data_IF_039889118523
#
_entry.id   IF_039889118523
#
_cell.length_a   1.000
_cell.length_b   1.000
_cell.length_c   1.000
_cell.angle_alpha   90.00
_cell.angle_beta   90.00
_cell.angle_gamma   90.00
#
_symmetry.space_group_name_H-M   'P 1'
#
loop_
_entity.id
_entity.type
_entity.pdbx_description
1 polymer ?
#
# COMPACT_ATOMS: atom_id res chain seq x y z
N UNK A 1 -15.58 17.02 -7.14
CA UNK A 1 -14.25 17.06 -7.46
C UNK A 1 -13.39 16.02 -5.93
N UNK A 2 -12.50 15.06 -7.05
CA UNK A 2 -11.88 14.70 -5.27
C UNK A 2 -10.78 15.60 -5.14
N UNK A 3 -10.82 15.27 -3.40
CA UNK A 3 -9.98 16.09 -2.79
C UNK A 3 -8.55 15.50 -2.99
N UNK A 4 -7.82 16.42 -3.98
CA UNK A 4 -6.29 16.12 -4.17
C UNK A 4 -5.31 16.65 -3.05
N UNK A 5 -4.57 15.97 -2.43
CA UNK A 5 -3.50 16.07 -1.68
C UNK A 5 -2.80 17.44 -1.94
N UNK A 6 -2.63 18.18 -1.25
CA UNK A 6 -1.78 19.54 -1.12
C UNK A 6 -0.20 18.98 -0.97
N UNK A 7 0.40 19.93 -1.67
CA UNK A 7 1.83 19.50 -1.16
C UNK A 7 2.92 19.57 0.56
N UNK A 8 1.47 19.86 1.05
CA UNK A 8 2.25 19.84 2.75
C UNK A 8 1.26 18.58 3.42
N UNK A 9 -0.05 17.95 2.68
CA UNK A 9 -1.25 16.89 3.67
C UNK A 9 -0.06 15.95 4.19
N UNK A 10 1.10 15.91 3.88
CA UNK A 10 2.20 14.86 4.52
C UNK A 10 3.14 15.22 4.86
N UNK A 11 3.31 16.66 4.87
CA UNK A 11 4.43 17.31 5.69
C UNK A 11 4.33 17.32 7.69
N UNK A 12 5.61 16.76 7.65
CA UNK A 12 6.21 15.68 9.03
C UNK A 12 5.35 14.29 9.63
N UNK A 13 4.91 13.73 8.39
CA UNK A 13 4.97 12.60 8.19
C UNK A 13 6.11 11.80 8.21
N UNK A 14 5.89 10.60 9.10
CA UNK A 14 7.04 10.15 9.37
C UNK A 14 7.12 8.76 8.75
N UNK A 15 6.12 7.97 9.58
CA UNK A 15 5.73 6.35 9.27
C UNK A 15 4.07 6.87 8.00
N UNK A 16 4.33 6.19 7.40
CA UNK A 16 3.15 6.07 6.24
C UNK A 16 3.27 4.24 6.31
N UNK A 17 1.89 4.02 7.00
CA UNK A 17 1.10 2.84 6.91
C UNK A 17 -0.05 2.38 5.72
N UNK A 18 0.64 1.53 4.77
CA UNK A 18 -0.10 0.88 3.63
C UNK A 18 -1.14 -0.58 4.27
N UNK A 19 -2.35 -0.13 3.68
CA UNK A 19 -3.37 -1.26 4.31
C UNK A 19 -4.54 -1.47 2.97
N UNK A 20 -4.83 -2.73 3.37
CA UNK A 20 -5.97 -3.06 2.09
C UNK A 20 -6.32 -4.15 1.95
N UNK A 21 -7.57 -4.75 1.66
CA UNK A 21 -7.91 -6.15 1.23
C UNK A 21 -6.97 -6.88 0.82
N UNK A 22 -7.05 -8.05 0.85
CA UNK A 22 -6.01 -8.94 0.14
C UNK A 22 -6.08 -8.84 -0.99
N UNK A 23 -5.48 -9.09 -2.05
CA UNK A 23 -5.33 -8.80 -3.24
C UNK A 23 -5.03 -7.76 -3.88
N UNK A 24 -5.26 -6.69 -3.45
CA UNK A 24 -5.45 -5.42 -3.87
C UNK A 24 -3.82 -4.49 -4.49
N UNK A 25 -2.46 -5.34 -4.21
CA UNK A 25 -1.83 -5.12 -4.37
C UNK A 25 -1.21 -3.92 -3.41
N UNK A 26 -1.27 -4.08 -2.00
CA UNK A 26 -0.37 -3.51 -1.20
C UNK A 26 0.69 -3.64 -0.95
N UNK A 27 0.87 -4.18 -1.04
CA UNK A 27 3.00 -4.74 -1.60
C UNK A 27 3.35 -4.02 -2.48
N UNK A 28 2.89 -3.48 -3.50
CA UNK A 28 2.99 -3.40 -4.88
C UNK A 28 3.23 -1.68 -4.71
N UNK A 29 2.08 -1.29 -4.20
CA UNK A 29 1.45 0.12 -3.86
C UNK A 29 2.36 1.02 -2.57
N UNK A 30 2.66 -0.05 -1.42
CA UNK A 30 3.74 0.23 -0.82
C UNK A 30 5.29 0.90 -1.35
N UNK A 31 5.60 -0.22 -2.15
CA UNK A 31 6.97 0.02 -2.96
C UNK A 31 6.96 1.07 -4.03
N UNK A 32 5.68 1.26 -4.57
CA UNK A 32 5.51 2.56 -5.34
C UNK A 32 5.74 4.34 -4.57
N UNK A 33 4.99 3.86 -3.71
CA UNK A 33 4.88 5.06 -1.82
C UNK A 33 6.20 5.09 -2.35
N UNK A 34 7.29 4.27 -1.53
CA UNK A 34 8.34 4.36 -0.71
C UNK A 34 9.31 5.08 -1.86
N UNK A 35 9.04 4.78 -3.49
CA UNK A 35 10.04 5.18 -4.69
C UNK A 35 9.92 6.70 -4.56
N UNK A 36 7.92 6.72 -4.36
CA UNK A 36 7.64 8.37 -4.73
C UNK A 36 8.65 9.25 -3.58
N UNK A 37 8.33 8.64 -1.96
CA UNK A 37 8.99 9.68 -1.27
C UNK A 37 10.14 10.14 -0.84
N UNK A 38 11.16 8.80 -1.80
CA UNK A 38 12.27 9.20 -2.09
C UNK A 38 12.61 9.72 -2.81
N UNK A 39 12.05 10.07 -3.93
CA UNK A 39 12.90 10.99 -5.23
C UNK A 39 13.03 12.34 -5.40
N UNK A 40 12.81 13.13 -3.92
CA UNK A 40 13.33 14.46 -3.76
C UNK A 40 14.54 13.91 -2.84
N UNK A 41 15.64 12.85 -3.40
CA UNK A 41 16.82 12.85 -2.40
C UNK A 41 16.27 12.19 -0.72
N UNK A 42 15.50 12.03 -0.65
CA UNK A 42 15.72 11.49 0.71
C UNK A 42 15.99 9.77 1.29
N UNK A 43 15.91 9.27 2.18
CA UNK A 43 16.09 7.82 2.31
C UNK A 43 15.06 7.55 3.04
N UNK A 44 14.38 6.04 2.54
CA UNK A 44 13.32 5.77 3.00
C UNK A 44 13.19 4.26 3.47
N UNK A 45 12.58 3.91 4.57
CA UNK A 45 12.38 2.45 4.69
C UNK A 45 11.79 1.83 4.52
N UNK A 46 11.32 0.84 3.53
CA UNK A 46 10.28 -0.37 3.17
C UNK A 46 10.08 -1.39 4.23
N UNK A 47 9.23 -1.53 5.17
CA UNK A 47 8.89 -2.84 6.09
C UNK A 47 8.44 -3.76 5.70
N UNK A 48 8.16 -4.66 5.76
CA UNK A 48 6.93 -6.14 5.39
C UNK A 48 7.30 -6.23 6.59
N UNK A 49 5.52 -6.92 7.16
CA UNK A 49 5.13 -7.15 8.69
C UNK A 49 4.70 -8.61 8.78
N UNK A 50 3.69 -9.00 7.62
CA UNK A 50 3.87 -10.49 7.28
C UNK A 50 4.59 -11.54 6.67
N UNK A 51 5.45 -11.35 6.78
CA UNK A 51 6.75 -12.50 6.04
C UNK A 51 6.90 -12.95 4.90
N UNK A 52 5.71 -12.58 3.87
CA UNK A 52 5.77 -13.08 2.85
C UNK A 52 6.48 -12.81 1.84
N UNK A 53 7.90 -12.16 2.32
CA UNK A 53 8.70 -11.89 1.24
C UNK A 53 8.35 -11.08 -0.26
N UNK A 54 7.33 -10.76 -0.11
CA UNK A 54 6.64 -10.07 -1.19
C UNK A 54 7.19 -8.61 -2.25
N UNK A 55 8.24 -7.70 -0.73
CA UNK A 55 9.06 -6.77 -0.76
C UNK A 55 10.05 -7.51 -1.79
N UNK A 56 11.40 -8.50 -1.67
CA UNK A 56 12.18 -8.84 -2.18
C UNK A 56 11.69 -9.57 -3.17
N UNK A 57 10.69 -9.96 -3.94
CA UNK A 57 10.11 -10.72 -5.23
C UNK A 57 9.36 -9.26 -6.01
N UNK A 58 9.60 -8.34 -5.53
CA UNK A 58 8.68 -7.07 -6.17
C UNK A 58 10.12 -6.11 -7.00
N UNK A 59 11.08 -6.29 -5.82
CA UNK A 59 12.89 -5.66 -6.60
C UNK A 59 13.42 -6.74 -6.68
N UNK A 60 13.05 -7.45 -7.16
CA UNK A 60 14.20 -8.64 -7.75
C UNK A 60 15.46 -9.02 -6.95
N UNK A 61 14.81 -8.77 -5.50
CA UNK A 61 16.01 -9.09 -4.72
C UNK A 61 15.81 -10.22 -4.01
N UNK A 62 17.17 -11.24 -3.24
CA UNK A 62 17.03 -12.07 -2.81
C UNK A 62 16.34 -11.96 -1.59
N UNK A 63 16.03 -13.09 -1.11
CA UNK A 63 15.30 -12.87 0.25
C UNK A 63 15.55 -12.36 1.46
N UNK A 64 14.71 -10.98 1.74
CA UNK A 64 15.46 -10.32 3.21
C UNK A 64 15.43 -10.96 4.41
N UNK A 65 16.42 -10.84 4.77
CA UNK A 65 16.64 -11.05 6.04
C UNK A 65 16.32 -10.13 7.16
N UNK A 66 16.27 -10.49 8.46
CA UNK A 66 15.84 -9.49 9.25
C UNK A 66 17.03 -8.00 9.74
N UNK A 67 17.54 -7.93 8.39
CA UNK A 67 18.31 -6.81 8.44
C UNK A 67 18.39 -5.18 7.10
N UNK A 68 18.43 -4.42 7.32
CA UNK A 68 17.89 -3.48 6.31
C UNK A 68 19.21 -3.66 4.97
N UNK A 69 18.48 -3.53 3.92
CA UNK A 69 18.68 -3.17 2.71
C UNK A 69 18.53 -2.32 1.69
N UNK A 70 19.53 -1.90 0.90
CA UNK A 70 19.42 -0.96 -0.01
C UNK A 70 18.89 -1.64 -1.15
N UNK A 71 17.37 -1.45 -1.74
CA UNK A 71 16.98 -2.66 -2.79
C UNK A 71 16.59 -2.13 -4.00
N UNK A 72 16.81 -0.13 -3.72
CA UNK A 72 16.27 0.53 -5.30
C UNK A 72 16.68 2.07 -5.09
N UNK A 73 17.52 2.95 -5.70
CA UNK A 73 17.33 4.26 -5.92
C UNK A 73 15.99 4.80 -6.22
N UNK A 74 15.24 6.09 -6.04
CA UNK A 74 14.20 6.20 -6.49
C UNK A 74 14.68 7.29 -7.99
N UNK A 75 13.45 7.23 -8.82
CA UNK A 75 13.90 8.07 -9.75
C UNK A 75 13.80 9.66 -9.23
N UNK A 76 15.17 10.56 -9.73
CA UNK A 76 15.19 11.90 -9.29
C UNK A 76 14.52 13.17 -10.76
N UNK A 77 14.49 13.81 -10.15
CA UNK A 77 15.05 14.64 -11.39
C UNK A 77 15.95 15.02 -11.72
N UNK A 78 15.87 16.57 -13.18
CA UNK A 78 16.98 16.76 -13.52
C UNK A 78 17.91 17.78 -12.51
N UNK A 79 16.90 18.23 -11.49
CA UNK A 79 17.96 19.18 -10.29
C UNK A 79 18.22 18.19 -9.14
N UNK A 80 17.28 17.20 -8.79
CA UNK A 80 17.56 16.61 -7.53
C UNK A 80 17.62 14.93 -7.80
N UNK A 81 19.29 14.36 -7.25
CA UNK A 81 19.19 13.15 -7.54
C UNK A 81 18.35 12.12 -6.68
N UNK A 82 17.81 11.31 -6.98
CA UNK A 82 16.92 9.90 -6.50
C UNK A 82 17.61 9.66 -5.23
N UNK A 83 16.57 9.84 -4.23
CA UNK A 83 16.86 9.31 -3.01
C UNK A 83 17.07 7.40 -2.83
N UNK A 84 17.28 6.51 -1.59
CA UNK A 84 17.54 5.01 -1.69
C UNK A 84 16.34 5.07 -0.44
N UNK A 85 15.99 3.58 -1.38
CA UNK A 85 14.96 2.86 -0.56
C UNK A 85 15.60 1.82 -0.33
N UNK A 86 15.51 1.66 1.29
CA UNK A 86 15.95 0.41 1.86
C UNK A 86 14.61 -0.37 2.54
N UNK A 87 14.88 -2.04 2.75
CA UNK A 87 13.81 -2.94 2.68
C UNK A 87 13.95 -3.70 3.70
N UNK A 88 12.93 -4.04 4.74
CA UNK A 88 12.72 -4.96 6.38
C UNK A 88 12.05 -5.73 6.13
N UNK A 89 12.51 -7.14 6.15
CA UNK A 89 11.42 -8.09 6.27
C UNK A 89 11.62 -7.88 7.79
N UNK A 90 10.21 -7.50 8.73
CA UNK A 90 10.32 -7.75 9.99
C UNK A 90 9.56 -8.87 10.64
N UNK A 91 10.66 -9.43 11.30
CA UNK A 91 10.37 -11.01 11.98
C UNK A 91 9.75 -10.52 13.65
N UNK A 92 8.92 -11.24 13.93
CA UNK A 92 8.93 -11.00 15.80
C UNK A 92 9.75 -11.48 16.45
N UNK A 93 10.22 -12.70 16.16
CA UNK A 93 11.62 -12.90 16.87
C UNK A 93 12.53 -12.61 17.14
N UNK A 94 13.04 -11.79 16.11
CA UNK A 94 14.28 -11.13 15.51
C UNK A 94 13.96 -9.54 16.60
N UNK A 95 12.83 -8.98 16.19
CA UNK A 95 12.43 -7.75 16.81
C UNK A 95 12.13 -7.92 18.71
N UNK A 96 11.95 -8.95 19.18
CA UNK A 96 11.48 -9.42 20.80
C UNK A 96 13.30 -9.22 20.60
N UNK A 97 14.54 -10.44 19.95
CA UNK A 97 15.55 -10.35 20.95
C UNK A 97 16.39 -8.88 20.49
N UNK A 98 16.21 -8.14 19.59
CA UNK A 98 16.35 -6.47 19.88
C UNK A 98 15.77 -5.70 20.54
N UNK A 99 14.68 -5.94 21.59
CA UNK A 99 13.83 -5.56 22.07
C UNK A 99 14.55 -5.86 23.75
N UNK A 100 15.28 -7.17 23.86
CA UNK A 100 15.06 -7.25 25.06
C UNK A 100 17.02 -6.98 25.29
N UNK A 101 17.48 -7.11 24.27
CA UNK A 101 19.00 -6.45 23.92
C UNK A 101 18.74 -4.58 24.14
N UNK A 102 17.68 -4.12 23.90
CA UNK A 102 17.95 -2.73 24.32
C UNK A 102 17.13 -2.71 25.58
N UNK A 103 16.60 -2.82 26.28
CA UNK A 103 15.84 -2.80 27.72
C UNK A 103 16.35 -3.52 28.43
N UNK A 104 17.19 -4.85 28.64
CA UNK A 104 17.55 -5.25 29.30
C UNK A 104 19.28 -5.92 29.79
N UNK A 105 20.05 -5.14 28.59
CA UNK A 105 21.20 -4.78 28.28
C UNK A 105 21.51 -6.72 27.81
N UNK A 106 20.47 -7.58 26.97
CA UNK A 106 20.85 -9.22 27.02
C UNK A 106 21.49 -9.20 25.42
N UNK A 107 22.31 -8.10 25.21
CA UNK A 107 23.32 -9.02 24.20
C UNK A 107 23.87 -9.52 23.77
N UNK A 108 24.02 -10.56 24.84
CA UNK A 108 24.69 -12.23 24.86
C UNK A 108 23.84 -13.04 25.10
N UNK A 109 22.50 -12.78 25.23
CA UNK A 109 21.64 -13.60 25.52
C UNK A 109 20.76 -14.16 24.33
N UNK A 110 20.13 -13.17 23.83
CA UNK A 110 19.61 -13.13 22.30
C UNK A 110 19.46 -14.85 21.95
N UNK A 111 20.94 -15.17 21.12
CA UNK A 111 20.99 -16.74 20.73
C UNK A 111 20.99 -17.88 21.65
N UNK A 112 20.75 -17.75 23.24
CA UNK A 112 20.48 -18.73 23.98
C UNK A 112 18.76 -18.91 24.44
N UNK A 113 18.32 -17.80 24.28
CA UNK A 113 16.73 -17.39 24.42
C UNK A 113 16.29 -17.82 22.79
N UNK A 114 16.39 -17.85 22.15
CA UNK A 114 15.60 -18.26 20.63
C UNK A 114 16.32 -19.85 20.35
N UNK A 115 17.37 -20.27 21.51
CA UNK A 115 17.48 -21.94 21.74
C UNK A 115 16.47 -22.40 22.67
N UNK A 116 16.11 -22.46 23.33
CA UNK A 116 15.27 -22.66 24.81
C UNK A 116 14.01 -22.15 24.12
N UNK A 117 13.72 -21.78 23.32
CA UNK A 117 12.31 -21.71 22.51
C UNK A 117 11.50 -20.99 23.70
N UNK A 118 11.95 -19.77 24.15
CA UNK A 118 11.29 -18.68 25.24
C UNK A 118 11.02 -17.43 23.94
N UNK A 119 11.37 -17.35 22.69
CA UNK A 119 11.03 -16.52 21.78
C UNK A 119 9.58 -17.39 21.52
N UNK A 120 9.30 -18.31 20.96
CA UNK A 120 8.14 -18.59 20.88
C UNK A 120 6.97 -18.81 21.86
N UNK A 121 7.74 -19.38 22.75
CA UNK A 121 6.97 -19.23 24.23
C UNK A 121 6.20 -17.75 24.64
N UNK A 122 7.13 -16.64 24.55
CA UNK A 122 6.62 -15.38 24.35
C UNK A 122 5.25 -15.10 23.22
N UNK A 123 5.86 -15.30 22.31
CA UNK A 123 5.21 -14.62 21.35
C UNK A 123 3.32 -15.50 21.49
N UNK A 124 3.56 -16.73 21.35
CA UNK A 124 2.40 -17.46 21.52
C UNK A 124 1.29 -17.48 23.13
N UNK A 125 2.36 -16.98 23.90
CA UNK A 125 1.53 -16.89 25.02
C UNK A 125 0.75 -15.44 25.21
N UNK A 126 1.69 -13.97 24.74
CA UNK A 126 0.93 -12.99 24.72
C UNK A 126 0.54 -12.34 23.67
N UNK A 127 -0.90 -12.85 23.72
CA UNK A 127 -2.07 -12.07 22.64
C UNK A 127 -1.70 -10.97 21.83
N UNK A 128 -1.13 -9.88 20.71
CA UNK A 128 -0.56 -8.34 20.52
C UNK A 128 0.86 -8.35 20.80
N UNK A 129 2.04 -9.15 21.43
CA UNK A 129 3.19 -8.80 21.48
C UNK A 129 3.55 -8.78 20.27
N UNK A 130 3.44 -9.42 19.58
CA UNK A 130 3.67 -9.65 17.90
C UNK A 130 3.50 -8.52 17.29
N UNK A 131 2.91 -7.96 17.43
CA UNK A 131 2.27 -6.64 16.37
C UNK A 131 2.84 -5.57 17.13
N UNK A 132 3.13 -5.38 18.73
CA UNK A 132 3.54 -4.63 19.56
C UNK A 132 4.80 -4.28 18.93
N UNK A 133 5.74 -5.52 18.68
CA UNK A 133 6.85 -5.83 18.61
C UNK A 133 7.21 -4.98 16.85
N UNK A 134 6.49 -5.50 15.86
CA UNK A 134 6.21 -5.13 14.57
C UNK A 134 6.36 -3.59 14.58
N UNK A 135 5.19 -2.90 15.14
CA UNK A 135 4.97 -1.59 15.31
C UNK A 135 6.21 -1.10 15.71
N UNK A 136 6.64 -1.16 16.95
CA UNK A 136 7.81 -0.61 17.75
C UNK A 136 9.22 -0.96 16.61
N UNK A 137 9.27 -2.17 15.96
CA UNK A 137 9.98 -1.97 14.70
C UNK A 137 10.14 -0.53 13.75
N UNK A 138 9.12 -0.38 13.22
CA UNK A 138 8.75 0.74 12.64
C UNK A 138 8.30 2.08 13.25
N UNK A 139 8.15 2.38 14.28
CA UNK A 139 8.43 3.09 15.19
C UNK A 139 10.38 3.79 15.65
N UNK A 140 10.40 2.88 16.22
CA UNK A 140 12.00 3.27 16.25
C UNK A 140 12.74 2.96 15.09
N UNK A 141 12.57 2.87 13.84
CA UNK A 141 12.83 3.46 12.40
C UNK A 141 12.99 4.62 12.31
N UNK A 142 11.51 5.07 12.82
CA UNK A 142 11.37 6.56 12.25
C UNK A 142 12.21 7.47 13.09
N UNK A 143 12.93 6.99 14.29
CA UNK A 143 13.21 8.03 15.39
C UNK A 143 14.89 8.07 15.26
N UNK A 144 15.29 6.60 14.69
CA UNK A 144 16.69 6.42 14.66
C UNK A 144 17.74 7.59 14.06
N UNK A 145 18.50 8.04 14.54
CA UNK A 145 19.26 8.62 14.41
C UNK A 145 21.13 8.00 13.95
N UNK A 146 21.71 9.14 12.71
CA UNK A 146 22.78 8.56 12.56
C UNK A 146 23.77 9.73 12.18
N UNK A 147 24.68 10.14 13.49
CA UNK A 147 25.10 11.66 13.70
C UNK A 147 24.81 12.60 13.59
N UNK A 148 23.59 12.43 14.52
CA UNK A 148 22.69 13.37 14.76
C UNK A 148 21.72 13.68 14.14
N UNK A 149 21.45 13.51 12.91
CA UNK A 149 21.22 13.47 11.48
C UNK A 149 19.51 12.35 11.69
N UNK A 150 18.52 11.99 11.27
CA UNK A 150 17.65 11.29 11.21
C UNK A 150 18.14 10.00 10.00
N UNK A 151 17.91 8.52 10.54
CA UNK A 151 18.56 7.85 8.81
C UNK A 151 17.40 7.47 8.51
N UNK A 152 16.79 7.60 8.49
CA UNK A 152 15.25 7.81 7.16
C UNK A 152 14.52 8.70 7.41
N UNK A 153 13.92 9.34 6.70
CA UNK A 153 13.27 10.24 6.17
C UNK A 153 11.74 10.20 6.51
N UNK A 154 11.47 8.79 5.90
CA UNK A 154 10.38 8.10 5.94
C UNK A 154 10.46 6.66 6.23
N UNK A 155 8.79 6.23 6.96
CA UNK A 155 9.01 4.84 6.69
C UNK A 155 7.73 4.38 6.22
N UNK A 156 7.54 3.29 5.26
CA UNK A 156 6.41 2.54 4.80
C UNK A 156 6.31 1.40 5.38
N UNK A 157 5.31 0.95 5.88
CA UNK A 157 4.82 0.20 6.54
C UNK A 157 3.86 -0.80 5.54
N UNK A 158 4.29 -1.98 4.97
CA UNK A 158 3.17 -2.51 4.03
C UNK A 158 2.51 -3.86 5.33
N UNK A 159 1.22 -2.97 6.09
CA UNK A 159 0.98 -3.25 7.27
C UNK A 159 -0.40 -4.54 7.00
N UNK A 160 -0.97 -5.46 7.97
CA UNK A 160 -1.87 -6.33 7.68
C UNK A 160 -3.04 -5.93 6.63
N UNK A 161 -4.25 -6.81 6.22
CA UNK A 161 -5.07 -6.50 5.56
C UNK A 161 -5.79 -5.23 6.22
N UNK A 162 -6.85 -5.27 5.97
CA UNK A 162 -7.99 -3.53 6.68
C UNK A 162 -8.80 -4.07 7.67
N UNK A 163 -9.06 -5.46 7.79
CA UNK A 163 -10.43 -6.10 8.48
C UNK A 163 -9.43 -6.45 9.78
N UNK A 164 -8.23 -6.06 10.00
CA UNK A 164 -6.94 -6.65 11.01
C UNK A 164 -5.99 -4.89 11.81
N UNK A 165 -6.08 -4.06 10.60
CA UNK A 165 -5.31 -2.52 10.43
C UNK A 165 -5.69 -2.15 12.01
N UNK A 166 -7.03 -1.61 12.37
CA UNK A 166 -7.19 -1.16 13.81
C UNK A 166 -6.89 -2.26 14.86
N UNK A 167 -6.93 -3.35 15.16
CA UNK A 167 -6.66 -3.93 16.25
C UNK A 167 -4.48 -4.06 15.85
N UNK A 168 -4.39 -4.23 15.01
CA UNK A 168 -2.58 -3.81 14.91
C UNK A 168 -2.23 -2.61 15.23
N UNK A 169 -3.17 -1.66 15.31
CA UNK A 169 -2.34 0.02 15.26
C UNK A 169 -3.05 -0.14 16.73
N UNK A 170 -4.10 -0.72 17.31
CA UNK A 170 -4.39 -0.14 18.58
C UNK A 170 -3.41 -1.35 19.66
N UNK A 171 -2.92 -2.25 19.59
CA UNK A 171 -2.73 -3.30 20.20
C UNK A 171 -1.58 -2.86 21.31
N UNK A 172 -0.58 -1.78 20.77
CA UNK A 172 0.19 -1.58 21.87
C UNK A 172 -0.41 -0.60 23.14
N UNK A 173 -1.37 0.03 22.93
CA UNK A 173 -2.49 0.50 24.11
C UNK A 173 -3.30 -0.50 24.75
N UNK A 174 -3.67 -1.80 24.44
CA UNK A 174 -4.24 -2.84 25.18
C UNK A 174 -3.11 -3.52 25.99
N UNK A 175 -1.86 -3.67 25.38
CA UNK A 175 -0.58 -4.32 26.08
C UNK A 175 -0.09 -3.51 27.40
N UNK A 176 -0.43 -2.10 26.90
CA UNK A 176 0.50 -0.77 28.19
C UNK A 176 -0.77 -0.86 29.07
N UNK A 177 -2.14 -0.96 28.99
CA UNK A 177 -3.34 -1.55 29.89
C UNK A 177 -3.06 -2.57 30.69
N UNK A 178 -2.00 -3.70 30.42
CA UNK A 178 -2.14 -5.11 31.15
C UNK A 178 -1.05 -4.87 31.90
N UNK A 179 0.18 -3.87 31.09
CA UNK A 179 1.31 -3.99 31.92
C UNK A 179 1.60 -3.35 32.76
N UNK A 180 1.24 -3.50 34.03
CA UNK A 180 1.27 -2.25 35.45
C UNK A 180 2.38 -1.35 34.91
N UNK A 181 3.54 -2.18 34.61
CA UNK A 181 5.00 -1.62 35.15
C UNK A 181 5.96 -1.98 34.62
N UNK A 182 6.72 -0.97 34.04
CA UNK A 182 8.37 -1.91 33.90
C UNK A 182 8.59 -1.56 31.82
N UNK A 183 9.62 -2.08 31.13
CA UNK A 183 9.67 -1.42 30.36
C UNK A 183 9.13 -1.71 28.95
N UNK A 184 8.24 -3.12 29.28
CA UNK A 184 7.23 -3.21 28.39
C UNK A 184 6.17 -1.61 27.85
N UNK A 185 5.90 -1.68 29.05
CA UNK A 185 4.91 -0.24 29.39
C UNK A 185 5.52 0.61 28.54
N UNK A 186 6.80 1.44 29.48
CA UNK A 186 7.32 2.51 28.37
C UNK A 186 7.25 2.18 27.00
N UNK A 187 7.71 1.14 26.47
CA UNK A 187 7.82 1.34 25.22
C UNK A 187 6.46 0.73 24.32
N UNK A 188 5.61 0.19 24.93
CA UNK A 188 4.08 0.16 24.25
C UNK A 188 3.29 1.62 24.25
N UNK A 189 3.58 2.55 25.45
CA UNK A 189 3.10 3.92 25.41
C UNK A 189 4.01 5.06 24.49
N UNK A 190 5.22 4.68 24.28
CA UNK A 190 6.14 5.12 23.18
C UNK A 190 5.80 5.04 21.90
N UNK A 191 5.47 3.58 21.81
CA UNK A 191 4.67 2.80 20.22
C UNK A 191 3.60 3.51 19.94
N UNK A 192 2.74 3.70 20.50
CA UNK A 192 0.98 4.18 20.74
C UNK A 192 0.92 5.53 20.73
N UNK A 193 2.26 6.75 21.06
CA UNK A 193 2.58 8.06 20.94
C UNK A 193 2.65 8.34 20.04
N UNK A 194 3.59 7.47 19.09
CA UNK A 194 3.87 8.07 17.50
C UNK A 194 2.94 7.48 16.92
N UNK A 195 2.20 6.40 16.89
CA UNK A 195 1.07 5.76 16.14
C UNK A 195 -0.27 6.74 15.92
N UNK A 196 -0.15 7.79 17.40
CA UNK A 196 -1.44 8.30 17.11
C UNK A 196 -1.06 9.37 17.37
N UNK A 197 -0.45 9.88 16.89
CA UNK A 197 0.53 11.20 16.56
C UNK A 197 0.04 11.40 15.08
N UNK A 198 0.55 13.38 14.46
CA UNK A 198 0.34 13.77 13.00
C UNK A 198 1.50 13.24 12.13
N UNK A 199 2.68 12.36 13.07
CA UNK A 199 3.59 11.99 12.36
C UNK A 199 3.29 10.18 11.97
N UNK A 200 2.28 10.01 11.86
CA UNK A 200 1.37 8.68 11.20
C UNK A 200 0.68 8.71 10.68
N UNK A 201 0.43 8.20 8.93
CA UNK A 201 -0.55 8.28 8.09
C UNK A 201 -0.54 7.32 7.32
N UNK A 202 -2.32 6.98 7.68
CA UNK A 202 -2.52 5.13 7.30
C UNK A 202 -3.24 5.29 5.91
N UNK A 203 -2.83 4.91 5.01
CA UNK A 203 -3.30 5.01 3.33
C UNK A 203 -4.00 3.56 3.31
N UNK A 204 -4.98 3.63 2.44
CA UNK A 204 -6.19 2.42 2.04
C UNK A 204 -5.70 2.29 0.09
N UNK A 205 -5.35 0.93 0.37
CA UNK A 205 -5.51 0.03 -1.41
C UNK A 205 -6.57 -0.42 -1.68
N UNK A 206 -7.23 0.04 -2.71
CA UNK A 206 -8.77 -0.23 -2.88
C UNK A 206 -8.37 -0.64 -4.67
N UNK A 207 -9.42 -1.62 -5.06
CA UNK A 207 -9.33 -1.88 -6.71
C UNK A 207 -10.87 -1.38 -6.69
N UNK A 208 -11.55 -0.76 -7.94
CA UNK A 208 -12.58 -0.30 -8.17
C UNK A 208 -13.68 -2.04 -8.34
N UNK A 209 -13.71 -2.59 -7.01
CA UNK A 209 -14.69 -3.51 -6.92
C UNK A 209 -15.48 -3.48 -5.47
N UNK A 210 -16.69 -4.15 -5.69
CA UNK A 210 -17.64 -3.85 -4.42
C UNK A 210 -16.85 -3.94 -3.07
N UNK A 211 -16.36 -5.42 -2.64
CA UNK A 211 -16.12 -5.81 -1.74
C UNK A 211 -14.71 -4.93 -1.13
N UNK A 212 -13.63 -4.96 -1.91
CA UNK A 212 -12.32 -3.32 -1.52
C UNK A 212 -12.73 -2.29 -1.08
N UNK A 213 -13.97 -1.94 -1.95
CA UNK A 213 -14.31 -0.55 -1.41
C UNK A 213 -15.22 -0.33 -0.57
N UNK A 214 -16.08 -1.28 -0.34
CA UNK A 214 -16.75 -1.66 0.92
C UNK A 214 -15.92 -1.95 2.21
N UNK A 215 -14.99 -2.69 2.56
CA UNK A 215 -13.79 -2.86 3.65
C UNK A 215 -12.78 -2.02 3.62
N UNK A 216 -12.68 -1.12 2.31
CA UNK A 216 -12.25 0.64 2.52
C UNK A 216 -12.75 1.46 3.27
N UNK A 217 -13.93 1.58 3.36
CA UNK A 217 -15.11 2.64 3.64
C UNK A 217 -15.34 2.08 5.12
N UNK A 218 -15.46 0.40 5.19
CA UNK A 218 -15.48 -0.37 6.92
C UNK A 218 -14.39 0.43 7.63
N UNK A 219 -12.86 0.06 7.19
CA UNK A 219 -11.63 0.46 7.56
C UNK A 219 -11.32 1.72 8.09
N UNK A 220 -11.64 3.08 7.42
CA UNK A 220 -11.90 4.06 7.63
C UNK A 220 -12.72 4.60 8.29
N UNK A 221 -13.72 4.13 8.37
CA UNK A 221 -14.83 4.53 9.99
C UNK A 221 -14.24 3.77 10.94
N UNK A 222 -13.99 2.64 11.58
CA UNK A 222 -12.78 1.94 11.87
C UNK A 222 -11.70 2.84 12.88
N UNK A 223 -10.84 3.17 12.05
CA UNK A 223 -9.55 4.21 12.08
C UNK A 223 -10.05 5.50 12.60
N UNK A 224 -11.33 6.50 12.38
CA UNK A 224 -12.05 7.46 12.37
C UNK A 224 -12.04 7.05 14.13
N UNK A 225 -12.84 6.22 14.67
CA UNK A 225 -12.13 6.40 16.37
C UNK A 225 -11.15 5.96 17.22
N UNK A 226 -10.03 5.41 16.35
CA UNK A 226 -8.67 5.83 16.88
C UNK A 226 -7.99 6.79 16.54
N UNK A 227 -8.76 7.88 15.64
CA UNK A 227 -7.56 9.27 14.90
C UNK A 227 -8.10 10.29 15.90
N UNK A 228 -8.90 9.91 16.92
CA UNK A 228 -9.24 11.24 18.44
C UNK A 228 -7.71 11.61 18.82
N UNK A 229 -6.86 10.09 18.63
CA UNK A 229 -5.60 10.55 19.30
C UNK A 229 -4.54 11.47 18.50
N UNK A 230 -4.75 11.86 17.05
CA UNK A 230 -4.07 12.50 16.20
C UNK A 230 -3.48 11.70 14.89
N UNK A 231 -4.21 10.56 14.95
CA UNK A 231 -3.74 9.60 13.83
C UNK A 231 -3.90 10.34 12.86
N UNK A 232 -3.55 10.11 11.33
CA UNK A 232 -4.00 11.09 10.39
C UNK A 232 -4.20 9.23 9.69
N UNK A 233 -5.73 9.83 8.85
CA UNK A 233 -5.98 8.94 7.50
C UNK A 233 -5.92 9.48 6.34
N UNK A 234 -4.88 8.42 6.13
CA UNK A 234 -3.98 8.76 4.93
C UNK A 234 -5.45 9.01 3.41
N UNK A 235 -4.70 8.73 2.35
CA UNK A 235 -4.99 8.81 0.99
C UNK A 235 -5.82 7.24 0.62
N UNK A 236 -6.55 7.53 0.17
CA UNK A 236 -7.14 5.97 -0.63
C UNK A 236 -6.39 5.69 -1.96
N UNK A 237 -5.53 5.22 -2.61
CA UNK A 237 -4.36 4.47 -3.45
C UNK A 237 -5.41 3.61 -4.29
N UNK A 238 -6.07 4.04 -5.60
CA UNK A 238 -7.41 2.90 -6.26
C UNK A 238 -6.29 2.42 -7.29
N UNK A 239 -6.21 1.33 -6.84
CA UNK A 239 -4.78 0.61 -7.95
C UNK A 239 -5.55 -0.23 -8.78
N UNK A 240 -4.65 -0.43 -9.86
CA UNK A 240 -5.09 -0.97 -11.23
C UNK A 240 -6.34 -0.78 -12.09
N UNK A 241 -6.15 0.56 -12.48
CA UNK A 241 -7.18 1.67 -12.75
C UNK A 241 -6.99 1.18 -14.85
N UNK A 242 -7.66 0.61 -15.15
CA UNK A 242 -7.89 0.63 -16.21
C UNK A 242 -8.29 1.71 -17.21
N UNK A 243 -7.44 2.68 -18.27
CA UNK A 243 -7.71 3.36 -18.72
C UNK A 243 -8.71 3.77 -20.34
N UNK A 244 -9.72 4.25 -20.08
CA UNK A 244 -10.73 4.39 -21.04
C UNK A 244 -10.66 5.27 -22.37
N UNK A 245 -10.27 4.91 -23.49
CA UNK A 245 -10.43 5.62 -24.59
C UNK A 245 -12.12 6.15 -25.06
N UNK A 246 -12.72 5.38 -24.09
CA UNK A 246 -14.44 6.10 -24.77
C UNK A 246 -14.79 7.44 -23.42
N UNK A 247 -15.69 8.01 -24.26
CA UNK A 247 -16.31 9.13 -23.43
C UNK A 247 -17.32 8.35 -22.73
N UNK A 248 -17.89 9.31 -21.93
CA UNK A 248 -19.08 9.19 -20.58
C UNK A 248 -20.26 9.01 -21.23
N UNK A 249 -20.87 9.09 -22.75
CA UNK A 249 -22.12 9.14 -23.58
C UNK A 249 -21.47 7.65 -25.00
N UNK A 250 -20.33 7.46 -25.03
CA UNK A 250 -20.25 6.51 -25.88
C UNK A 250 -20.16 5.02 -24.81
N UNK A 251 -19.38 5.32 -23.58
CA UNK A 251 -19.79 3.88 -22.82
C UNK A 251 -21.45 3.58 -21.73
N UNK A 252 -21.96 4.69 -21.84
CA UNK A 252 -23.75 4.53 -21.68
C UNK A 252 -24.04 3.99 -22.83
N UNK A 253 -23.86 4.56 -24.15
CA UNK A 253 -24.54 4.31 -25.17
C UNK A 253 -23.97 2.43 -26.16
N UNK A 254 -22.80 1.94 -25.11
CA UNK A 254 -22.55 0.21 -25.63
C UNK A 254 -22.99 -0.42 -23.96
N UNK A 255 -23.05 0.47 -23.18
CA UNK A 255 -23.80 -0.89 -22.22
C UNK A 255 -25.40 -0.79 -22.53
N UNK A 256 -25.82 0.08 -23.33
CA UNK A 256 -27.27 -0.21 -23.78
C UNK A 256 -27.31 -1.11 -24.46
N UNK A 257 -25.85 -1.64 -25.51
CA UNK A 257 -26.49 -2.05 -27.01
C UNK A 257 -26.75 -1.04 -27.76
N UNK A 258 -26.36 0.24 -27.90
CA UNK A 258 -26.49 1.37 -28.96
C UNK A 258 -26.03 1.28 -29.67
N UNK A 259 -24.92 0.68 -29.96
CA UNK A 259 -23.88 0.43 -31.01
C UNK A 259 -24.08 0.17 -33.05
N UNK A 260 -23.54 1.62 -33.40
CA UNK A 260 -23.62 1.05 -34.72
C UNK A 260 -22.80 0.14 -35.84
N UNK A 261 -23.27 -0.69 -35.42
CA UNK A 261 -22.66 -1.87 -36.24
C UNK A 261 -22.13 -1.45 -37.40
N UNK A 262 -22.85 -1.04 -38.09
CA UNK A 262 -22.52 -0.25 -39.89
C UNK A 262 -20.56 0.23 -39.36
N UNK A 263 -20.92 1.10 -38.62
CA UNK A 263 -19.51 2.18 -38.11
C UNK A 263 -18.69 1.05 -37.62
N UNK A 264 -18.97 -0.34 -36.83
CA UNK A 264 -18.10 -0.57 -36.08
C UNK A 264 -17.44 -1.49 -37.54
N UNK A 265 -17.98 -2.14 -38.42
CA UNK A 265 -17.33 -3.05 -39.46
C UNK A 265 -16.55 -2.06 -40.22
N UNK A 266 -17.03 -0.67 -40.24
CA UNK A 266 -16.23 0.35 -41.48
C UNK A 266 -14.94 0.48 -40.23
N UNK A 267 -14.68 0.76 -39.01
CA UNK A 267 -14.22 0.76 -38.52
C UNK A 267 -12.94 -0.47 -38.41
N UNK A 268 -13.47 -1.88 -38.24
CA UNK A 268 -12.37 -2.68 -38.58
C UNK A 268 -11.78 -3.14 -39.50
N UNK A 269 -12.32 -2.75 -40.65
CA UNK A 269 -12.00 -2.66 -42.46
C UNK A 269 -10.89 -1.62 -42.21
N UNK A 270 -10.55 -0.24 -41.99
CA UNK A 270 -9.92 0.61 -41.83
C UNK A 270 -8.85 0.18 -41.24
N UNK A 271 -8.85 -0.38 -40.07
CA UNK A 271 -7.83 -0.81 -38.98
C UNK A 271 -7.34 -2.52 -39.70
N UNK A 272 -7.14 -2.83 -41.11
CA UNK A 272 -6.89 -4.24 -41.62
C UNK A 272 -7.60 -5.34 -40.74
N UNK A 273 -8.56 -5.26 -40.36
CA UNK A 273 -9.23 -6.49 -39.41
C UNK A 273 -10.75 -6.87 -40.54
N UNK A 274 -9.91 -7.92 -41.42
CA UNK A 274 -11.31 -8.64 -42.41
C UNK A 274 -11.57 -9.85 -41.77
N UNK A 275 -13.32 -9.62 -41.66
CA UNK A 275 -13.40 -10.78 -41.10
C UNK A 275 -13.10 -11.78 -41.47
N UNK A 276 -12.70 -12.78 -40.64
CA UNK A 276 -11.98 -14.14 -40.98
C UNK A 276 -13.23 -15.18 -40.93
N UNK A 277 -13.65 -16.17 -42.29
CA UNK A 277 -14.77 -16.35 -42.25
C UNK A 277 -14.54 -17.64 -41.05
N UNK A 278 -15.52 -18.16 -40.35
CA UNK A 278 -15.75 -19.11 -39.92
C UNK A 278 -16.03 -20.12 -40.66
N UNK A 279 -16.20 -21.17 -39.99
CA UNK A 279 -16.64 -22.47 -40.70
C UNK A 279 -17.79 -22.42 -41.60
N UNK A 280 -18.54 -21.82 -41.07
CA UNK A 280 -20.26 -21.66 -41.66
C UNK A 280 -20.22 -20.29 -42.43
N UNK A 281 -19.17 -19.58 -42.91
CA UNK A 281 -18.86 -18.37 -43.65
C UNK A 281 -19.62 -17.30 -42.91
N UNK A 282 -20.49 -17.29 -41.96
CA UNK A 282 -20.52 -16.29 -41.60
C UNK A 282 -19.43 -15.84 -39.67
N UNK A 283 -18.90 -14.43 -40.00
CA UNK A 283 -17.85 -14.04 -39.07
C UNK A 283 -18.47 -12.81 -38.73
N UNK A 284 -19.55 -12.81 -37.22
CA UNK A 284 -20.17 -11.17 -37.33
C UNK A 284 -18.98 -10.68 -35.98
N UNK A 285 -18.01 -10.43 -36.34
CA UNK A 285 -16.91 -9.68 -35.58
C UNK A 285 -17.13 -8.49 -35.09
N UNK A 286 -18.21 -7.63 -35.85
CA UNK A 286 -18.55 -6.47 -35.49
C UNK A 286 -19.53 -6.58 -34.21
N UNK A 287 -20.29 -7.42 -34.50
CA UNK A 287 -21.22 -7.89 -33.46
C UNK A 287 -20.81 -8.84 -32.17
N UNK A 288 -19.32 -9.38 -32.16
CA UNK A 288 -19.03 -9.68 -31.17
C UNK A 288 -18.19 -8.79 -30.63
N UNK A 289 -17.48 -8.12 -31.39
CA UNK A 289 -16.66 -6.67 -30.49
C UNK A 289 -18.08 -5.92 -29.64
N UNK A 290 -19.39 -5.42 -30.42
CA UNK A 290 -20.32 -4.86 -29.95
C UNK A 290 -20.54 -5.38 -28.61
N UNK A 291 -20.91 -6.54 -28.49
CA UNK A 291 -21.33 -7.47 -27.65
C UNK A 291 -19.76 -7.32 -26.23
N UNK A 292 -18.52 -7.40 -26.68
CA UNK A 292 -17.74 -7.04 -25.72
C UNK A 292 -17.51 -5.77 -25.40
N UNK A 293 -17.58 -4.94 -26.00
CA UNK A 293 -17.55 -3.42 -25.88
C UNK A 293 -18.65 -3.22 -24.93
N UNK A 294 -20.06 -3.46 -24.54
CA UNK A 294 -21.22 -3.81 -23.67
C UNK A 294 -21.13 -3.92 -22.71
N UNK A 295 -19.72 -5.51 -22.38
CA UNK A 295 -19.42 -5.64 -20.95
C UNK A 295 -18.52 -4.93 -20.79
N UNK A 296 -17.89 -4.64 -21.11
CA UNK A 296 -16.50 -3.59 -20.69
C UNK A 296 -17.07 -2.20 -20.42
N UNK A 297 -17.98 -2.02 -21.25
CA UNK A 297 -18.94 -0.23 -20.80
C UNK A 297 -19.57 -0.83 -19.52
N UNK A 298 -20.21 -1.77 -19.07
CA UNK A 298 -20.85 -1.74 -18.05
C UNK A 298 -20.51 -2.22 -17.15
N UNK A 299 -19.11 -2.83 -16.79
CA UNK A 299 -17.75 -2.63 -15.99
C UNK A 299 -16.91 -1.46 -15.49
N UNK A 300 -16.89 -0.34 -16.49
CA UNK A 300 -16.28 0.90 -16.45
C UNK A 300 -17.65 1.41 -15.39
N UNK A 301 -18.59 1.69 -16.20
CA UNK A 301 -19.74 2.27 -15.41
C UNK A 301 -19.41 1.76 -13.81
N UNK A 302 -19.63 0.78 -13.19
CA UNK A 302 -19.49 0.37 -12.19
C UNK A 302 -18.25 0.76 -11.79
N UNK A 303 -17.29 0.73 -12.10
CA UNK A 303 -15.90 0.89 -11.67
C UNK A 303 -16.02 2.73 -11.44
N UNK A 304 -16.53 3.83 -12.14
CA UNK A 304 -16.92 5.18 -11.96
C UNK A 304 -17.92 5.34 -10.60
N UNK A 305 -19.18 4.38 -10.13
CA UNK A 305 -19.68 4.50 -9.41
C UNK A 305 -19.03 4.19 -8.22
N UNK A 306 -18.03 3.20 -8.12
CA UNK A 306 -17.07 3.12 -6.70
C UNK A 306 -16.19 3.89 -6.56
N UNK A 307 -15.63 4.52 -7.90
CA UNK A 307 -15.03 5.77 -7.37
C UNK A 307 -15.49 6.84 -6.99
N UNK A 308 -16.74 7.31 -7.10
CA UNK A 308 -17.96 8.20 -6.65
C UNK A 308 -18.10 8.26 -5.22
N UNK A 309 -18.43 6.79 -4.61
CA UNK A 309 -18.33 6.42 -3.79
C UNK A 309 -16.71 6.63 -2.67
N UNK A 310 -15.75 5.83 -3.21
CA UNK A 310 -14.72 6.43 -2.79
C UNK A 310 -14.30 7.54 -2.11
N UNK A 311 -14.43 8.66 -3.34
CA UNK A 311 -14.23 10.10 -3.01
C UNK A 311 -14.96 10.75 -2.22
N UNK A 312 -16.18 10.01 -1.65
CA UNK A 312 -17.22 10.42 -0.79
C UNK A 312 -17.36 10.40 0.71
N UNK A 313 -15.70 9.61 -0.02
CA UNK A 313 -15.08 9.41 2.14
C UNK A 313 -14.40 10.16 2.56
N UNK A 314 -14.22 11.10 2.04
CA UNK A 314 -13.43 12.39 2.38
C UNK A 314 -11.56 12.39 2.52
N UNK A 315 -10.91 11.43 1.66
CA UNK A 315 -9.89 11.15 1.90
C UNK A 315 -9.62 11.78 0.44
N UNK A 316 -8.29 12.43 0.34
CA UNK A 316 -7.29 12.55 -1.06
C UNK A 316 -7.34 11.03 -1.55
N UNK A 317 -8.20 10.66 -2.90
CA UNK A 317 -8.11 9.38 -3.67
C UNK A 317 -6.79 10.08 -4.75
N UNK A 318 -6.30 8.84 -5.18
CA UNK A 318 -5.21 8.76 -6.43
C UNK A 318 -5.21 7.70 -7.44
N UNK A 319 -4.93 7.58 -8.27
CA UNK A 319 -5.61 7.04 -9.08
C UNK A 319 -3.90 5.72 -9.78
N UNK A 320 -3.71 4.81 -9.71
CA UNK A 320 -2.38 3.67 -9.83
C UNK A 320 -2.76 3.28 -11.34
N UNK A 321 -2.51 3.09 -12.36
CA UNK A 321 -3.05 2.30 -13.35
C UNK A 321 -2.45 0.85 -13.44
N UNK A 322 -3.45 0.24 -13.97
CA UNK A 322 -2.53 -0.91 -14.48
C UNK A 322 -1.57 -1.54 -15.55
N UNK A 323 -0.92 -1.64 -14.78
CA UNK A 323 0.43 -2.23 -15.38
C UNK A 323 0.17 -3.72 -15.98
N UNK A 324 0.22 -3.87 -17.22
CA UNK A 324 -0.19 -5.01 -18.28
C UNK A 324 0.64 -5.88 -18.03
N UNK A 325 2.34 -5.32 -18.43
CA UNK A 325 3.25 -6.09 -19.09
C UNK A 325 4.04 -6.92 -17.62
N UNK A 326 3.29 -6.94 -16.76
CA UNK A 326 3.54 -7.54 -15.24
C UNK A 326 4.52 -6.31 -14.71
N UNK A 327 4.36 -6.81 -13.15
CA UNK A 327 4.91 -6.20 -11.93
C UNK A 327 6.42 -6.47 -11.70
N UNK A 328 7.40 -5.74 -12.07
CA UNK A 328 8.50 -5.58 -12.29
C UNK A 328 9.09 -3.54 -11.62
N UNK A 329 10.69 -3.96 -11.66
CA UNK A 329 10.87 -2.31 -10.91
C UNK A 329 10.70 -1.18 -12.38
N UNK A 330 10.21 -1.70 -13.35
CA UNK A 330 10.00 -0.48 -14.20
C UNK A 330 8.46 -0.24 -13.91
N UNK A 331 7.51 -1.00 -13.54
CA UNK A 331 6.56 -1.16 -13.48
C UNK A 331 5.88 -0.30 -12.19
N UNK A 332 7.04 -0.34 -11.33
CA UNK A 332 7.57 0.28 -9.73
C UNK A 332 7.36 1.53 -9.85
N UNK A 333 8.03 2.07 -11.01
CA UNK A 333 9.02 3.23 -11.03
C UNK A 333 7.91 3.94 -12.42
N UNK A 334 6.91 3.08 -12.52
CA UNK A 334 6.14 4.28 -13.25
C UNK A 334 4.47 4.42 -12.25
N UNK A 335 4.34 3.52 -11.32
CA UNK A 335 3.54 3.60 -10.63
C UNK A 335 3.83 4.77 -9.52
N UNK A 336 4.98 5.17 -9.15
CA UNK A 336 5.45 5.77 -8.28
C UNK A 336 5.75 7.40 -8.83
N UNK A 337 5.86 7.54 -10.01
CA UNK A 337 5.93 8.87 -11.05
C UNK A 337 4.27 9.36 -10.91
N UNK A 338 3.25 8.16 -11.30
CA UNK A 338 1.98 8.66 -10.96
C UNK A 338 1.77 8.95 -9.79
N UNK A 339 2.16 8.28 -8.80
CA UNK A 339 1.81 9.03 -7.45
C UNK A 339 2.11 10.36 -6.79
N UNK A 340 3.49 10.64 -7.51
CA UNK A 340 4.00 11.81 -7.57
C UNK A 340 3.20 13.12 -8.52
N UNK A 341 2.74 12.91 -9.81
CA UNK A 341 2.37 13.58 -10.42
C UNK A 341 0.48 14.14 -10.18
N UNK A 342 0.41 13.31 -9.51
CA UNK A 342 -1.13 13.36 -8.06
C UNK A 342 -0.89 14.22 -6.90
N UNK A 343 0.44 14.19 -6.73
CA UNK A 343 0.44 15.09 -5.74
C UNK A 343 0.95 14.35 -4.55
N UNK A 344 1.08 12.74 -4.17
CA UNK A 344 0.61 11.61 -3.30
C UNK A 344 2.41 11.85 -2.44
N UNK A 345 3.36 12.69 -2.91
CA UNK A 345 4.84 12.44 -2.72
C UNK A 345 5.58 13.80 -2.95
#
# INVERSE_FOLDING_TARGET
MPVRARDTDWEGVRLHVVTGKGGTGKTTVAGALALALASSGGRVLLMEVEGRQGIAQLFDSPPLPYEERKVAVAPGSPVTPGGDVYALAADPESALVDYLAMYYNLRHAGRTLTRLGIVDFATTIAPGLRDVLLTGKAVEATRRKSRGRRLYDAVVMDAPPTGRISRFLNTAGEVSGLAKVGPIRSHADTVQSVIRSPQTAVHFVAVLEEMPVQETLDGIAELRGLAQGGLQLGAVMINMVRPTGLTDDQLAAAARGDLDRHELDLGLKTAGIEGTQGPDGSSDVAGALAAELGEHATQMLGQREYRRVLNGAGQPCYDLPLITDGMDLAGLYRLAAALQEQGAA
#
